data_IF_935508038190
#
_entry.id   IF_935508038190
#
_cell.length_a   1.000
_cell.length_b   1.000
_cell.length_c   1.000
_cell.angle_alpha   90.00
_cell.angle_beta   90.00
_cell.angle_gamma   90.00
#
_symmetry.space_group_name_H-M   'P 1'
#
loop_
_entity.id
_entity.type
_entity.pdbx_description
1 polymer ?
#
# COMPACT_ATOMS: atom_id res chain seq x y z
N UNK A 1 -14.06 -10.79 -16.44
CA UNK A 1 -13.39 -9.74 -18.30
C UNK A 1 -13.05 -8.68 -18.11
N UNK A 2 -12.12 -8.03 -17.35
CA UNK A 2 -12.01 -6.94 -17.02
C UNK A 2 -12.14 -5.77 -18.15
N UNK A 3 -13.56 -5.21 -18.31
CA UNK A 3 -13.65 -4.04 -19.64
C UNK A 3 -12.38 -3.09 -19.44
N UNK A 4 -11.89 -2.27 -20.09
CA UNK A 4 -10.77 -1.46 -20.36
C UNK A 4 -10.18 -0.55 -19.48
N UNK A 5 -11.19 -0.57 -18.53
CA UNK A 5 -10.89 0.46 -17.48
C UNK A 5 -9.92 -0.43 -16.52
N UNK A 6 -8.59 0.78 -16.18
CA UNK A 6 -7.38 0.07 -15.60
C UNK A 6 -7.57 -0.27 -13.79
N UNK A 7 -6.67 -0.96 -13.55
CA UNK A 7 -6.89 -1.18 -12.37
C UNK A 7 -5.60 -0.39 -11.29
N UNK A 8 -6.03 -0.01 -10.20
CA UNK A 8 -5.19 0.94 -9.38
C UNK A 8 -4.97 0.55 -8.45
N UNK A 9 -3.78 0.17 -8.02
CA UNK A 9 -3.04 -0.03 -6.38
C UNK A 9 -2.44 1.03 -6.08
N UNK A 10 -2.85 1.03 -4.64
CA UNK A 10 -1.90 2.05 -3.23
C UNK A 10 -1.42 1.07 -2.16
N UNK A 11 -0.59 0.84 -2.12
CA UNK A 11 0.58 0.69 -0.83
C UNK A 11 0.98 1.65 0.04
N UNK A 12 0.34 1.22 1.46
CA UNK A 12 0.49 2.02 2.64
C UNK A 12 0.92 1.85 3.62
N UNK A 13 1.64 2.57 4.44
CA UNK A 13 2.66 2.21 5.44
C UNK A 13 2.54 3.06 6.69
N UNK A 14 2.43 2.40 8.00
CA UNK A 14 2.14 3.17 9.02
C UNK A 14 3.59 4.43 9.37
N UNK A 15 3.41 5.39 8.71
CA UNK A 15 4.91 5.90 9.70
C UNK A 15 5.00 5.88 11.04
N UNK A 16 6.59 5.53 11.48
CA UNK A 16 7.22 5.04 12.40
C UNK A 16 6.39 4.07 13.37
N UNK A 17 5.81 3.14 12.98
CA UNK A 17 5.13 2.22 13.58
C UNK A 17 5.96 1.77 14.98
N UNK A 18 7.21 1.75 14.78
CA UNK A 18 8.17 0.71 15.64
C UNK A 18 7.71 1.99 16.61
N UNK A 19 8.07 2.96 16.32
CA UNK A 19 8.43 4.17 17.41
C UNK A 19 6.85 3.67 18.32
N UNK A 20 5.44 3.92 17.74
CA UNK A 20 4.55 3.95 18.32
C UNK A 20 4.51 2.51 19.21
N UNK A 21 4.87 1.24 19.00
CA UNK A 21 5.52 -0.06 19.79
C UNK A 21 6.11 0.40 20.82
N UNK A 22 7.14 0.83 20.37
CA UNK A 22 8.20 1.31 21.68
C UNK A 22 7.96 1.98 22.67
N UNK A 23 6.94 2.83 22.35
CA UNK A 23 6.30 3.80 23.15
C UNK A 23 5.05 3.58 24.04
N UNK A 24 4.24 2.98 23.75
CA UNK A 24 2.73 2.38 24.37
C UNK A 24 2.53 1.27 24.07
N UNK A 25 3.71 -0.04 24.04
CA UNK A 25 3.61 -1.79 23.88
C UNK A 25 2.78 -1.83 22.64
N UNK A 26 2.87 -3.03 22.47
CA UNK A 26 2.50 -3.59 20.80
C UNK A 26 1.00 -3.74 21.63
N UNK A 27 0.22 -4.01 22.36
CA UNK A 27 -1.27 -3.76 22.79
C UNK A 27 -2.19 -2.33 22.07
N UNK A 28 -1.30 -1.45 22.24
CA UNK A 28 -1.64 -0.21 21.53
C UNK A 28 -1.32 -0.32 20.05
N UNK A 29 0.08 -0.74 19.76
CA UNK A 29 -0.04 -1.10 18.10
C UNK A 29 -1.09 -1.53 17.38
N UNK A 30 -1.11 -2.81 18.33
CA UNK A 30 -2.26 -3.78 17.79
C UNK A 30 -3.91 -2.81 17.18
N UNK A 31 -4.17 -1.61 18.40
CA UNK A 31 -5.28 -1.24 18.07
C UNK A 31 -5.27 -0.18 17.50
N UNK A 32 -3.95 0.51 16.71
CA UNK A 32 -4.10 1.37 16.30
C UNK A 32 -4.04 0.51 14.57
N UNK A 33 -3.50 -0.91 14.62
CA UNK A 33 -3.72 -1.24 13.11
C UNK A 33 -5.30 -1.96 12.83
N UNK A 34 -5.79 -2.12 14.15
CA UNK A 34 -6.97 -2.38 14.01
C UNK A 34 -8.35 -0.71 13.58
N UNK A 35 -7.56 -0.05 14.06
CA UNK A 35 -8.41 1.42 13.56
C UNK A 35 -8.44 1.41 12.24
N UNK A 36 -6.79 1.68 12.00
CA UNK A 36 -6.37 1.99 10.50
C UNK A 36 -7.70 1.09 9.32
N UNK A 37 -7.50 -0.04 9.91
CA UNK A 37 -8.02 -1.09 8.99
C UNK A 37 -10.22 -1.17 9.16
N UNK A 38 -10.56 -0.65 10.05
CA UNK A 38 -11.53 0.26 10.05
C UNK A 38 -11.90 1.58 9.46
N UNK A 39 -10.83 2.59 9.50
CA UNK A 39 -10.87 4.05 8.77
C UNK A 39 -11.15 3.46 7.27
N UNK A 40 -10.05 2.74 6.87
CA UNK A 40 -9.99 1.90 5.08
C UNK A 40 -10.59 1.73 5.12
N UNK A 41 -11.56 0.48 5.23
CA UNK A 41 -12.87 0.20 4.95
C UNK A 41 -14.00 0.83 4.60
N UNK A 42 -14.38 2.13 6.13
CA UNK A 42 -15.09 3.11 6.07
C UNK A 42 -15.02 3.97 5.00
N UNK A 43 -13.92 4.38 4.40
CA UNK A 43 -13.51 5.47 3.35
C UNK A 43 -13.49 4.37 2.10
N UNK A 44 -13.17 3.45 1.96
CA UNK A 44 -13.55 2.42 0.74
C UNK A 44 -14.33 1.52 0.92
N UNK A 45 -16.04 1.96 0.98
CA UNK A 45 -16.83 0.95 0.58
C UNK A 45 -17.41 0.19 -0.09
N UNK A 46 -17.09 0.88 -1.39
CA UNK A 46 -17.08 0.38 -2.93
C UNK A 46 -16.53 -1.12 -2.51
N UNK A 47 -17.87 -2.15 -3.44
CA UNK A 47 -17.42 -3.47 -3.71
C UNK A 47 -16.03 -3.68 -4.81
N UNK A 48 -15.75 -2.18 -5.35
CA UNK A 48 -14.79 -2.98 -6.26
C UNK A 48 -13.39 -2.21 -5.72
N UNK A 49 -13.75 -2.02 -4.72
CA UNK A 49 -12.21 -1.65 -3.90
C UNK A 49 -11.90 -3.12 -3.04
N UNK A 50 -11.00 -2.96 -2.94
CA UNK A 50 -10.01 -4.23 -1.77
C UNK A 50 -9.36 -3.71 -0.95
N UNK A 51 -9.61 -3.97 0.39
CA UNK A 51 -9.04 -3.77 1.30
C UNK A 51 -7.72 -4.79 1.65
N UNK A 52 -6.80 -4.91 1.71
CA UNK A 52 -5.59 -6.05 2.61
C UNK A 52 -4.90 -5.58 3.34
N UNK A 53 -4.82 -5.94 4.68
CA UNK A 53 -3.44 -5.78 5.02
C UNK A 53 -2.49 -7.04 4.40
N UNK A 54 -0.86 -6.58 3.91
CA UNK A 54 -0.25 -7.25 2.84
C UNK A 54 1.24 -7.19 3.92
N UNK A 55 1.35 -6.96 5.47
CA UNK A 55 2.36 -6.95 6.10
C UNK A 55 2.53 -6.39 7.58
N UNK A 56 2.98 -6.21 8.41
CA UNK A 56 3.13 -5.82 9.61
C UNK A 56 2.33 -4.77 9.59
N UNK A 57 3.05 -3.70 9.16
CA UNK A 57 2.55 -1.98 9.39
C UNK A 57 1.90 -1.50 7.75
N UNK A 58 1.95 -2.80 7.14
CA UNK A 58 1.35 -2.41 5.51
C UNK A 58 0.25 -3.18 5.14
N UNK A 59 -0.48 -1.77 4.28
CA UNK A 59 -2.09 -2.10 3.71
C UNK A 59 -1.90 -2.41 2.11
N UNK A 60 -2.66 -2.54 1.44
CA UNK A 60 -3.12 -2.18 -0.08
C UNK A 60 -4.32 -1.98 -0.21
N UNK A 61 -4.13 -1.16 -1.36
CA UNK A 61 -5.76 -1.26 -1.50
C UNK A 61 -6.02 -1.68 -3.58
N UNK A 62 -6.70 -2.44 -3.54
CA UNK A 62 -7.14 -2.82 -4.93
C UNK A 62 -8.01 -1.88 -5.55
N UNK A 63 -8.42 -0.89 -6.04
CA UNK A 63 -9.02 -0.37 -6.74
C UNK A 63 -9.66 -0.50 -8.47
N UNK A 64 -10.61 -1.23 -8.65
CA UNK A 64 -11.11 -1.74 -10.07
C UNK A 64 -12.11 -0.63 -10.87
N UNK A 65 -11.82 -0.49 -12.17
CA UNK A 65 -12.17 0.82 -12.74
C UNK A 65 -11.62 2.26 -12.40
N UNK A 66 -10.62 2.12 -11.71
CA UNK A 66 -10.14 3.70 -11.34
C UNK A 66 -8.79 3.91 -11.87
N UNK A 67 -8.32 4.91 -12.14
CA UNK A 67 -6.85 5.75 -12.86
C UNK A 67 -6.38 5.77 -11.38
N UNK A 68 -5.23 6.58 -11.63
CA UNK A 68 -4.09 6.82 -10.86
C UNK A 68 -4.16 8.31 -10.30
N UNK A 69 -5.01 8.98 -11.01
CA UNK A 69 -5.73 10.87 -10.21
C UNK A 69 -6.45 10.52 -9.52
N UNK A 70 -7.57 9.18 -9.47
CA UNK A 70 -8.82 9.54 -8.91
C UNK A 70 -8.45 8.41 -7.67
N UNK A 71 -7.42 7.64 -7.86
CA UNK A 71 -6.89 7.22 -6.64
C UNK A 71 -6.10 7.86 -5.53
N UNK A 72 -5.14 8.84 -5.93
CA UNK A 72 -4.38 9.52 -5.35
C UNK A 72 -5.10 10.74 -4.41
N UNK A 73 -6.50 11.18 -5.37
CA UNK A 73 -7.49 11.97 -4.83
C UNK A 73 -7.87 11.25 -3.55
N UNK A 74 -8.58 10.16 -3.53
CA UNK A 74 -8.93 9.28 -2.59
C UNK A 74 -8.03 8.95 -1.52
N UNK A 75 -6.95 8.53 -1.62
CA UNK A 75 -6.49 8.18 -0.70
C UNK A 75 -5.45 9.18 -0.43
N UNK A 76 -5.40 10.03 -0.54
CA UNK A 76 -4.63 12.08 -0.29
C UNK A 76 -6.01 12.48 0.72
N UNK A 77 -7.14 11.93 0.25
CA UNK A 77 -8.35 12.84 1.22
C UNK A 77 -8.66 11.68 2.54
N UNK A 78 -7.96 9.97 2.40
CA UNK A 78 -8.15 9.20 3.71
C UNK A 78 -6.52 9.73 4.09
N UNK A 79 -5.51 10.26 3.62
CA UNK A 79 -4.08 10.63 4.66
C UNK A 79 -4.62 11.45 5.46
N UNK A 80 -5.41 12.88 4.95
CA UNK A 80 -5.50 13.99 5.47
C UNK A 80 -6.67 14.13 6.53
N UNK A 81 -7.20 13.09 6.35
CA UNK A 81 -8.49 12.42 8.06
C UNK A 81 -7.98 11.58 8.82
N UNK A 82 -6.61 10.85 8.43
CA UNK A 82 -6.25 9.97 9.36
C UNK A 82 -5.06 10.79 10.30
N UNK A 83 -4.54 12.02 9.37
CA UNK A 83 -3.69 12.89 10.01
C UNK A 83 -4.17 14.01 11.55
N UNK A 84 -5.52 14.34 10.60
CA UNK A 84 -6.28 15.21 11.49
C UNK A 84 -6.88 14.66 12.78
N UNK A 85 -7.07 13.67 12.57
CA UNK A 85 -8.37 12.54 14.14
C UNK A 85 -7.06 11.47 14.54
N UNK A 86 -6.32 11.96 15.59
CA UNK A 86 -5.83 10.60 16.34
C UNK A 86 -6.37 9.53 16.38
N UNK A 87 -5.78 8.43 16.69
CA UNK A 87 -6.32 7.08 16.85
C UNK A 87 -6.52 6.84 18.62
N UNK A 88 -7.74 6.68 19.03
CA UNK A 88 -7.86 6.70 20.43
C UNK A 88 -7.85 5.35 20.84
N UNK A 89 -6.43 4.89 21.67
CA UNK A 89 -6.30 3.47 22.32
C UNK A 89 -6.60 3.43 23.66
N UNK A 90 -7.50 2.88 24.32
CA UNK A 90 -8.26 2.85 25.94
C UNK A 90 -7.82 4.18 26.21
N UNK A 91 -8.50 5.57 25.43
CA UNK A 91 -8.40 6.25 26.25
C UNK A 91 -7.33 7.25 26.18
N UNK A 92 -6.07 7.05 25.25
CA UNK A 92 -4.91 7.56 24.69
C UNK A 92 -4.98 8.02 23.16
N UNK A 93 -5.05 9.23 22.94
CA UNK A 93 -4.85 9.67 21.76
C UNK A 93 -3.54 9.57 21.15
N UNK A 94 -3.44 8.79 19.99
CA UNK A 94 -2.43 8.16 19.27
C UNK A 94 -2.30 9.01 17.96
N UNK A 95 -1.35 9.99 17.81
CA UNK A 95 -1.62 10.58 16.52
C UNK A 95 -0.56 9.27 15.26
N UNK A 96 -1.31 9.66 14.34
CA UNK A 96 -1.22 8.50 13.07
C UNK A 96 -0.85 8.83 11.99
N UNK A 97 0.10 9.09 11.02
CA UNK A 97 0.09 9.12 9.93
C UNK A 97 0.54 7.82 8.61
N UNK A 98 0.15 8.42 7.62
CA UNK A 98 0.60 6.76 6.69
C UNK A 98 1.41 7.82 5.46
N UNK A 99 2.46 7.07 4.68
CA UNK A 99 3.05 6.84 3.63
C UNK A 99 2.49 6.50 2.61
N UNK A 100 2.21 7.18 1.28
CA UNK A 100 1.48 5.93 0.25
C UNK A 100 2.01 5.93 -0.73
N UNK A 101 2.08 4.58 -2.06
CA UNK A 101 2.58 4.60 -3.21
C UNK A 101 1.51 4.77 -4.15
N UNK A 102 1.14 5.20 -4.98
CA UNK A 102 0.09 5.19 -5.73
C UNK A 102 0.34 4.75 -7.31
N UNK A 103 -0.09 3.13 -7.93
CA UNK A 103 0.27 3.30 -9.73
C UNK A 103 -1.55 3.16 -9.97
N UNK A 104 -1.59 2.82 -11.29
CA UNK A 104 -2.64 2.23 -12.48
C UNK A 104 -1.94 1.29 -12.99
N UNK A 105 -2.96 0.22 -13.46
CA UNK A 105 -1.95 -0.82 -14.66
C UNK A 105 -3.39 -0.87 -15.55
N UNK A 106 -2.72 -1.18 -16.79
CA UNK A 106 -3.69 -0.86 -18.09
C UNK A 106 -3.28 -1.92 -18.98
N UNK A 107 -3.87 -2.97 -19.08
CA UNK A 107 -3.39 -4.48 -19.80
C UNK A 107 -3.41 -4.31 -20.86
N UNK A 108 -3.90 -3.34 -21.75
CA UNK A 108 -3.65 -2.74 -23.08
C UNK A 108 -2.27 -2.23 -23.38
N UNK A 109 -1.85 -1.77 -22.45
CA UNK A 109 -0.29 -0.22 -22.62
C UNK A 109 0.81 -1.21 -21.85
N UNK A 110 0.57 -2.04 -20.18
CA UNK A 110 1.78 -2.28 -19.68
C UNK A 110 1.65 -3.89 -19.76
N UNK A 111 2.82 -4.46 -19.74
CA UNK A 111 3.47 -5.16 -20.42
C UNK A 111 3.76 -6.44 -18.81
N UNK A 112 3.84 -5.94 -17.69
CA UNK A 112 4.34 -7.06 -16.84
C UNK A 112 3.91 -6.30 -15.32
N UNK A 113 3.05 -7.32 -15.28
CA UNK A 113 2.32 -7.40 -13.29
C UNK A 113 3.53 -7.35 -12.33
N UNK A 114 4.54 -8.01 -12.79
CA UNK A 114 5.35 -8.00 -11.26
C UNK A 114 5.93 -6.95 -11.12
N UNK A 115 6.32 -6.14 -12.77
CA UNK A 115 7.21 -5.01 -13.01
C UNK A 115 6.33 -3.67 -11.73
N UNK A 116 4.73 -3.94 -12.12
CA UNK A 116 3.72 -2.67 -11.95
C UNK A 116 3.71 -2.66 -10.41
N UNK A 117 3.84 -3.65 -9.36
CA UNK A 117 3.70 -4.06 -8.19
C UNK A 117 4.89 -3.22 -7.50
N UNK A 118 6.36 -3.35 -8.01
CA UNK A 118 7.30 -3.05 -7.63
C UNK A 118 7.51 -1.64 -8.13
N UNK A 119 6.97 -0.94 -8.79
CA UNK A 119 6.82 0.18 -9.02
C UNK A 119 5.69 1.09 -8.13
N UNK A 120 4.70 0.80 -7.64
CA UNK A 120 4.18 1.35 -6.51
C UNK A 120 4.89 1.36 -5.23
N UNK A 121 5.89 -0.16 -4.55
CA UNK A 121 6.57 -0.17 -3.31
C UNK A 121 8.11 1.09 -3.84
N UNK A 122 8.02 1.50 -5.00
CA UNK A 122 9.17 2.68 -5.07
C UNK A 122 8.67 3.94 -4.56
N UNK A 123 7.62 3.49 -5.03
CA UNK A 123 6.43 4.73 -4.64
C UNK A 123 6.45 5.35 -3.43
N UNK A 124 5.87 4.40 -2.69
CA UNK A 124 5.66 4.38 -1.05
C UNK A 124 7.25 4.89 -0.89
N UNK A 125 8.31 3.72 -1.01
CA UNK A 125 9.37 4.61 -0.58
C UNK A 125 9.79 5.41 -0.72
N UNK A 126 9.87 6.58 -2.04
CA UNK A 126 9.58 7.16 -2.31
C UNK A 126 9.22 8.42 -1.23
N UNK A 127 7.58 7.88 -0.76
CA UNK A 127 6.58 8.95 0.24
C UNK A 127 7.87 8.65 1.50
N UNK A 128 7.94 8.06 1.86
CA UNK A 128 9.28 7.76 3.10
C UNK A 128 10.20 8.49 3.15
N UNK A 129 11.26 8.45 1.97
CA UNK A 129 12.09 8.94 2.10
C UNK A 129 11.81 11.19 1.90
N UNK A 130 11.20 11.21 1.07
CA UNK A 130 10.67 12.68 0.63
C UNK A 130 9.89 13.22 2.59
N UNK A 131 10.04 12.40 3.75
CA UNK A 131 9.52 13.21 5.01
C UNK A 131 8.37 12.61 5.17
N UNK A 132 7.59 11.25 4.83
CA UNK A 132 6.07 10.88 5.14
C UNK A 132 5.27 11.56 5.02
N UNK A 133 4.56 11.06 5.51
CA UNK A 133 2.85 11.61 5.86
C UNK A 133 2.46 12.26 4.06
N UNK A 134 2.32 11.24 3.10
CA UNK A 134 2.63 11.92 1.85
C UNK A 134 2.04 11.03 1.12
N UNK A 135 1.76 11.03 -0.38
CA UNK A 135 1.63 10.28 -1.51
C UNK A 135 2.74 10.76 -2.34
N UNK A 136 3.40 9.35 -2.95
CA UNK A 136 4.17 9.46 -4.41
C UNK A 136 2.73 8.31 -5.51
N UNK A 137 3.08 8.36 -6.44
CA UNK A 137 2.31 8.24 -7.63
C UNK A 137 3.80 7.83 -8.27
N UNK A 138 3.33 6.68 -9.27
CA UNK A 138 4.79 6.00 -9.95
C UNK A 138 4.73 6.95 -11.41
N UNK A 139 3.72 7.18 -11.82
CA UNK A 139 4.23 8.44 -12.97
C UNK A 139 4.65 9.71 -12.49
N UNK A 140 5.13 10.14 -11.08
CA UNK A 140 5.91 10.85 -10.71
C UNK A 140 7.58 10.82 -10.52
N UNK A 141 7.44 9.11 -10.48
CA UNK A 141 9.42 8.69 -10.22
C UNK A 141 9.66 9.08 -11.38
N UNK A 142 11.14 9.72 -11.02
CA UNK A 142 12.75 9.42 -12.38
C UNK A 142 12.13 7.88 -12.48
N UNK A 143 12.23 7.98 -14.02
CA UNK A 143 12.54 6.48 -15.18
C UNK A 143 13.68 5.23 -13.87
N UNK A 144 15.15 6.45 -13.78
CA UNK A 144 15.91 5.39 -13.15
C UNK A 144 15.82 5.01 -11.82
N UNK A 145 15.05 5.74 -10.95
CA UNK A 145 14.11 4.90 -9.40
C UNK A 145 13.78 3.87 -9.45
N UNK A 146 12.61 3.12 -10.38
CA UNK A 146 12.31 2.09 -10.37
C UNK A 146 13.51 0.94 -10.69
N UNK A 147 14.33 1.37 -11.79
CA UNK A 147 15.18 0.49 -12.14
C UNK A 147 16.68 -0.25 -11.48
N UNK A 148 16.57 0.75 -10.42
CA UNK A 148 17.54 0.54 -9.49
C UNK A 148 16.79 -0.62 -8.23
N UNK A 149 15.80 -0.26 -8.02
CA UNK A 149 14.93 -1.24 -7.27
C UNK A 149 14.73 -2.40 -7.65
N UNK A 150 14.33 -2.79 -8.93
CA UNK A 150 13.85 -4.08 -9.28
C UNK A 150 15.26 -4.76 -9.31
N UNK A 151 16.34 -4.81 -9.71
CA UNK A 151 17.44 -5.31 -9.92
C UNK A 151 18.16 -5.61 -8.53
N UNK A 152 17.47 -4.96 -7.44
CA UNK A 152 17.57 -6.35 -6.46
C UNK A 152 16.17 -7.36 -5.70
N UNK A 153 15.08 -6.98 -6.53
CA UNK A 153 14.41 -8.69 -6.07
C UNK A 153 14.46 -9.21 -7.40
N UNK A 154 14.74 -9.42 -8.27
CA UNK A 154 14.99 -10.19 -9.72
C UNK A 154 16.53 -11.27 -8.83
N UNK A 155 16.89 -11.30 -7.85
CA UNK A 155 17.86 -12.29 -7.85
C UNK A 155 17.38 -13.76 -6.62
N UNK A 156 16.04 -13.66 -7.00
CA UNK A 156 15.56 -15.21 -6.28
C UNK A 156 15.12 -16.13 -7.21
N UNK A 157 15.73 -17.61 -7.61
CA UNK A 157 15.28 -18.22 -8.69
C UNK A 157 13.75 -18.88 -8.39
N UNK A 158 13.46 -19.15 -9.65
CA UNK A 158 11.90 -19.53 -8.90
C UNK A 158 11.90 -20.99 -7.44
N UNK A 159 10.86 -20.53 -7.04
CA UNK A 159 10.79 -22.22 -6.45
C UNK A 159 10.64 -23.14 -6.85
N UNK A 160 10.96 -24.52 -7.15
CA UNK A 160 10.66 -25.99 -7.62
C UNK A 160 9.13 -26.14 -7.21
N UNK A 161 8.24 -26.16 -7.88
CA UNK A 161 7.10 -26.59 -7.83
C UNK A 161 7.22 -27.86 -7.17
N UNK A 162 6.15 -28.11 -6.18
CA UNK A 162 6.38 -29.15 -5.21
C UNK A 162 5.72 -30.38 -5.88
N UNK A 163 6.39 -31.00 -6.29
CA UNK A 163 6.21 -32.78 -6.93
C UNK A 163 5.47 -33.59 -5.90
N UNK A 164 3.83 -33.98 -6.70
CA UNK A 164 2.98 -33.94 -6.77
C UNK A 164 3.11 -35.72 -6.10
N UNK A 165 3.74 -36.04 -5.25
CA UNK A 165 3.43 -37.39 -5.04
C UNK A 165 2.39 -37.91 -5.31
N UNK A 166 2.22 -39.21 -6.57
CA UNK A 166 1.32 -39.87 -6.93
C UNK A 166 2.00 -40.85 -6.46
N UNK A 167 0.71 -41.98 -5.91
CA UNK A 167 0.69 -43.06 -5.32
C UNK A 167 1.20 -44.20 -6.30
N UNK A 168 2.06 -45.15 -5.59
CA UNK A 168 1.78 -46.66 -5.18
C UNK A 168 2.72 -47.26 -4.05
#
# INVERSE_FOLDING_TARGET
WLSGAGVALALLDIDHFKSINDRHGHVIGDEVLRHLAERLSAAFPEPDVVVARTGGEEFGLILRDYDEISTMIRTEAFREALEAEPVVCAGIEVPVTVSIGVGSFHAERDIDDDGFYGAVDVALYAAKQQGRNRIVSVSMLEPGLIARRNIGRSSQPPRPRPRTQRDA
#
